data_IF_947009212568
#
_entry.id   IF_947009212568
#
_cell.length_a   1.000
_cell.length_b   1.000
_cell.length_c   1.000
_cell.angle_alpha   90.00
_cell.angle_beta   90.00
_cell.angle_gamma   90.00
#
_symmetry.space_group_name_H-M   'P 1'
#
loop_
_entity.id
_entity.type
_entity.pdbx_description
1 polymer ?
#
# COMPACT_ATOMS: atom_id res chain seq x y z
N UNK A 1 26.05 16.85 -10.13
CA UNK A 1 24.32 16.48 -11.52
C UNK A 1 23.99 18.18 -11.97
N UNK A 2 23.65 17.60 -13.33
CA UNK A 2 23.46 19.14 -14.01
C UNK A 2 22.03 19.31 -13.71
N UNK A 3 21.32 20.20 -14.45
CA UNK A 3 19.95 20.82 -14.13
C UNK A 3 19.23 19.78 -14.73
N UNK A 4 19.59 18.93 -15.93
CA UNK A 4 18.74 17.86 -16.47
C UNK A 4 18.47 16.60 -15.80
N UNK A 5 19.56 16.41 -15.34
CA UNK A 5 19.42 15.45 -14.34
C UNK A 5 18.33 15.84 -12.76
N UNK A 6 18.93 16.68 -12.43
CA UNK A 6 17.93 16.84 -11.53
C UNK A 6 16.24 17.10 -11.82
N UNK A 7 16.10 17.52 -13.21
CA UNK A 7 14.49 17.68 -13.83
C UNK A 7 13.81 16.63 -13.47
N UNK A 8 14.65 14.99 -14.13
CA UNK A 8 14.57 14.03 -14.05
C UNK A 8 14.23 13.06 -12.78
N UNK A 9 14.48 13.67 -11.53
CA UNK A 9 14.49 13.55 -10.31
C UNK A 9 13.39 14.04 -9.67
N UNK A 10 12.64 15.03 -10.64
CA UNK A 10 11.28 15.72 -10.10
C UNK A 10 10.14 15.06 -10.69
N UNK A 11 8.91 14.41 -9.55
CA UNK A 11 7.58 14.23 -10.08
C UNK A 11 6.97 15.74 -9.35
N UNK A 12 5.85 15.81 -10.52
CA UNK A 12 4.96 16.92 -9.70
C UNK A 12 3.89 15.88 -9.56
N UNK A 13 2.94 16.83 -8.63
CA UNK A 13 1.29 16.06 -8.63
C UNK A 13 0.45 15.88 -9.26
N UNK A 14 0.42 17.17 -10.43
CA UNK A 14 -0.19 16.80 -11.32
C UNK A 14 0.16 16.41 -12.36
N UNK A 15 1.48 15.91 -12.25
CA UNK A 15 1.80 15.38 -13.63
C UNK A 15 2.00 13.69 -13.20
N UNK A 16 1.56 13.23 -12.14
CA UNK A 16 0.75 11.65 -11.56
C UNK A 16 0.48 11.22 -12.56
N UNK A 17 0.82 9.85 -13.43
CA UNK A 17 -0.13 8.56 -14.05
C UNK A 17 -0.67 7.96 -13.21
N UNK A 18 -1.68 7.52 -12.88
CA UNK A 18 -2.32 6.17 -12.43
C UNK A 18 -2.42 5.26 -13.08
N UNK A 19 -2.12 3.92 -12.59
CA UNK A 19 -2.77 2.40 -13.06
C UNK A 19 -3.71 2.47 -12.37
N UNK A 20 -4.88 2.01 -12.40
CA UNK A 20 -6.88 1.99 -12.63
C UNK A 20 -6.50 0.16 -11.84
N UNK A 21 -5.45 -0.46 -13.10
CA UNK A 21 -5.80 -1.91 -12.88
C UNK A 21 -3.92 -2.48 -12.11
N UNK A 22 -3.45 -1.93 -10.95
CA UNK A 22 -1.79 -2.07 -10.54
C UNK A 22 -2.38 -3.32 -9.89
N UNK A 23 -3.47 -3.64 -9.61
CA UNK A 23 -3.72 -4.96 -8.19
C UNK A 23 -4.93 -5.94 -8.42
N UNK A 24 -4.99 -7.23 -8.52
CA UNK A 24 -6.13 -7.96 -8.39
C UNK A 24 -7.25 -7.77 -8.22
N UNK A 25 -7.47 -6.70 -7.22
CA UNK A 25 -8.43 -6.63 -6.33
C UNK A 25 -9.24 -5.33 -7.80
N UNK A 26 -8.51 -4.78 -8.96
CA UNK A 26 -9.10 -3.78 -9.42
C UNK A 26 -10.49 -3.91 -9.97
N UNK A 27 -11.13 -4.61 -9.92
CA UNK A 27 -12.48 -5.40 -10.63
C UNK A 27 -13.07 -5.42 -9.57
N UNK A 28 -12.97 -5.59 -7.63
CA UNK A 28 -14.13 -6.34 -7.21
C UNK A 28 -15.01 -5.20 -6.42
N UNK A 29 -16.10 -5.03 -6.50
CA UNK A 29 -16.68 -3.49 -5.48
C UNK A 29 -16.38 -3.42 -4.86
N UNK A 30 -15.81 -1.82 -4.53
CA UNK A 30 -15.84 -1.27 -3.67
C UNK A 30 -14.12 -1.01 -3.40
N UNK A 31 -13.28 -2.00 -4.95
CA UNK A 31 -12.12 -1.29 -4.64
C UNK A 31 -11.87 -0.98 -6.48
N UNK A 32 -12.58 -1.16 -7.26
CA UNK A 32 -12.67 -1.04 -8.60
C UNK A 32 -12.76 0.62 -9.18
N UNK A 33 -12.23 1.72 -7.88
CA UNK A 33 -12.61 2.75 -8.32
C UNK A 33 -10.97 3.89 -8.27
N UNK A 34 -10.31 2.76 -7.51
CA UNK A 34 -8.54 3.27 -6.72
C UNK A 34 -8.03 3.49 -8.27
N UNK A 35 -6.60 4.50 -7.98
CA UNK A 35 -5.95 5.11 -8.77
C UNK A 35 -4.79 4.96 -7.99
N UNK A 36 -3.61 3.82 -8.83
CA UNK A 36 -2.22 3.51 -7.74
C UNK A 36 -1.15 4.41 -8.81
N UNK A 37 -0.06 4.78 -7.80
CA UNK A 37 0.40 5.85 -8.49
C UNK A 37 2.21 4.89 -8.08
N UNK A 38 3.06 4.53 -9.42
CA UNK A 38 4.20 4.36 -8.96
C UNK A 38 5.42 5.35 -9.27
N UNK A 39 6.41 6.20 -7.67
CA UNK A 39 6.70 7.63 -8.29
C UNK A 39 7.73 7.47 -7.91
N UNK A 40 8.55 6.54 -7.18
CA UNK A 40 9.90 6.43 -7.45
C UNK A 40 9.92 4.77 -6.79
N UNK A 41 10.83 3.81 -7.76
CA UNK A 41 11.46 2.41 -7.90
C UNK A 41 9.86 1.84 -8.72
N UNK A 42 10.42 0.54 -9.06
CA UNK A 42 9.58 -0.53 -9.39
C UNK A 42 8.13 -0.30 -8.47
N UNK A 43 7.95 -0.03 -7.37
CA UNK A 43 7.19 -0.75 -6.33
C UNK A 43 6.39 -2.77 -6.31
N UNK A 44 5.09 -2.47 -5.81
CA UNK A 44 4.29 -4.15 -6.26
C UNK A 44 3.43 -4.33 -7.55
N UNK A 45 3.52 -3.04 -7.90
CA UNK A 45 2.11 -3.41 -9.05
C UNK A 45 2.11 -4.10 -10.39
N UNK A 46 1.10 -5.36 -10.12
CA UNK A 46 0.92 -6.94 -10.58
C UNK A 46 0.71 -6.70 -12.04
N UNK A 47 0.39 -4.88 -12.69
CA UNK A 47 -0.16 -5.09 -13.97
C UNK A 47 1.20 -4.35 -15.01
N UNK A 48 1.35 -5.09 -16.07
CA UNK A 48 2.33 -4.59 -16.95
C UNK A 48 2.15 -2.61 -17.25
N UNK A 49 1.17 -2.00 -17.78
CA UNK A 49 0.90 -0.98 -17.67
C UNK A 49 1.40 0.03 -17.26
N UNK A 50 1.70 -0.51 -15.52
CA UNK A 50 1.96 0.64 -14.45
C UNK A 50 3.65 1.13 -15.27
N UNK A 51 3.08 2.81 -14.60
CA UNK A 51 3.98 3.82 -15.11
C UNK A 51 4.83 4.05 -13.99
N UNK A 52 5.96 3.67 -13.85
CA UNK A 52 7.02 4.00 -12.97
C UNK A 52 7.59 5.78 -13.36
N UNK A 53 7.71 6.34 -12.70
CA UNK A 53 8.10 8.02 -12.83
C UNK A 53 9.26 8.15 -12.64
N UNK A 54 10.19 7.64 -11.47
CA UNK A 54 11.75 7.41 -11.04
C UNK A 54 11.88 6.24 -10.91
N UNK A 55 12.82 5.60 -11.94
CA UNK A 55 13.64 4.40 -11.99
C UNK A 55 14.27 4.10 -11.30
N UNK A 56 15.01 5.18 -10.42
CA UNK A 56 16.32 4.81 -9.74
C UNK A 56 15.74 4.96 -8.09
N UNK A 57 16.59 3.85 -7.59
CA UNK A 57 15.72 3.60 -6.09
C UNK A 57 16.93 3.27 -5.25
N UNK A 58 17.04 3.76 -4.18
CA UNK A 58 18.30 3.33 -3.41
C UNK A 58 17.68 3.01 -2.15
N UNK A 59 17.44 1.96 -1.88
CA UNK A 59 16.55 0.90 -0.94
C UNK A 59 15.16 1.05 -0.49
N UNK A 60 14.56 2.07 -0.99
CA UNK A 60 13.30 2.16 -0.82
C UNK A 60 12.03 2.36 -2.06
N UNK A 61 11.41 2.11 -1.76
CA UNK A 61 10.04 2.48 -3.40
C UNK A 61 9.05 3.32 -2.59
N UNK A 62 8.28 4.64 -3.36
CA UNK A 62 7.23 5.56 -3.05
C UNK A 62 6.55 5.00 -4.12
N UNK A 63 4.89 4.77 -3.35
CA UNK A 63 3.77 4.95 -4.45
C UNK A 63 3.05 5.52 -3.74
N UNK A 64 1.99 5.73 -4.27
CA UNK A 64 0.89 6.50 -3.82
C UNK A 64 -0.85 5.76 -4.21
N UNK A 65 -1.48 5.73 -3.16
CA UNK A 65 -3.44 5.54 -3.48
C UNK A 65 -4.22 6.76 -3.33
N UNK A 66 -4.54 6.63 -4.83
CA UNK A 66 -5.63 7.98 -4.68
C UNK A 66 -7.62 6.88 -4.62
N UNK A 67 -8.17 7.55 -3.91
CA UNK A 67 -9.38 6.79 -3.60
C UNK A 67 -10.49 7.50 -3.68
N UNK A 68 -11.42 7.91 -4.43
CA UNK A 68 -13.03 8.32 -4.17
C UNK A 68 -13.69 7.79 -2.66
N UNK A 69 -14.53 8.17 -1.72
CA UNK A 69 -14.98 8.08 -0.85
C UNK A 69 -15.41 6.87 -0.85
N UNK A 70 -15.49 5.87 -0.11
CA UNK A 70 -16.13 4.22 0.28
C UNK A 70 -15.13 2.95 -0.87
N UNK A 71 -14.45 3.73 -1.50
CA UNK A 71 -13.32 2.68 -2.06
C UNK A 71 -12.00 2.47 -0.87
N UNK A 72 -11.71 1.09 -1.06
CA UNK A 72 -10.37 0.25 -0.15
C UNK A 72 -9.88 -0.29 -0.98
N UNK A 73 -8.83 -0.68 -0.34
CA UNK A 73 -7.66 -1.56 -0.96
C UNK A 73 -8.16 -2.47 0.20
N UNK A 74 -7.85 -3.95 -1.03
CA UNK A 74 -8.24 -5.11 -0.30
C UNK A 74 -7.36 -5.60 1.06
N UNK A 75 -7.51 -6.61 1.60
CA UNK A 75 -6.22 -7.37 2.95
C UNK A 75 -5.18 -7.92 2.04
N UNK A 76 -4.08 -7.63 2.24
CA UNK A 76 -3.03 -8.32 1.47
C UNK A 76 -1.64 -7.91 2.81
N UNK A 77 -0.38 -8.42 2.71
CA UNK A 77 0.22 -8.43 3.53
C UNK A 77 2.22 -8.14 2.64
N UNK A 78 2.79 -7.76 3.05
CA UNK A 78 4.19 -7.41 2.69
C UNK A 78 5.35 -8.47 3.15
N UNK A 79 6.48 -8.79 3.06
CA UNK A 79 7.44 -9.13 3.67
C UNK A 79 8.27 -7.91 4.14
N UNK A 80 8.66 -6.69 3.46
CA UNK A 80 8.75 -5.74 3.87
C UNK A 80 8.44 -4.61 4.52
N UNK A 81 8.68 -3.65 5.53
CA UNK A 81 8.30 -2.49 5.73
C UNK A 81 7.25 -1.73 4.96
N UNK A 82 6.57 -1.36 4.97
CA UNK A 82 5.50 -0.57 4.77
C UNK A 82 5.12 0.95 5.84
N UNK A 83 5.05 2.50 5.46
CA UNK A 83 4.90 3.04 5.64
C UNK A 83 3.79 4.46 5.31
N UNK A 84 2.46 4.79 5.43
CA UNK A 84 2.07 5.20 5.12
C UNK A 84 1.55 6.72 6.19
N UNK A 85 1.57 7.81 4.63
CA UNK A 85 1.48 9.35 5.44
C UNK A 85 0.45 9.54 4.35
N UNK A 86 -0.66 10.03 5.48
CA UNK A 86 -1.89 10.69 4.75
C UNK A 86 -1.61 12.26 4.44
N UNK A 87 -1.68 12.15 2.86
CA UNK A 87 -1.55 13.78 2.18
C UNK A 87 -3.10 13.95 2.26
N UNK A 88 -4.15 13.82 1.88
CA UNK A 88 -5.56 14.30 2.24
C UNK A 88 -6.53 13.12 2.30
N UNK A 89 -7.33 13.50 3.02
CA UNK A 89 -8.61 12.52 3.37
C UNK A 89 -8.56 12.24 4.41
N UNK A 90 -9.63 11.14 4.95
CA UNK A 90 -9.93 10.57 6.01
C UNK A 90 -9.82 9.13 5.55
N UNK A 91 -8.80 8.30 6.54
CA UNK A 91 -8.71 6.81 6.24
C UNK A 91 -8.97 5.89 7.55
N UNK A 92 -9.58 4.98 7.21
CA UNK A 92 -9.18 3.94 7.91
C UNK A 92 -8.69 2.60 7.37
N UNK A 93 -7.69 2.39 8.27
CA UNK A 93 -6.54 1.43 8.12
C UNK A 93 -7.16 0.37 9.18
N UNK A 94 -7.33 -0.99 8.96
CA UNK A 94 -7.51 -2.25 8.92
C UNK A 94 -6.69 -3.29 9.04
N UNK A 95 -6.33 -4.68 10.23
CA UNK A 95 -5.69 -5.44 9.75
C UNK A 95 -6.81 -6.80 10.95
N UNK A 96 -5.05 -8.00 10.84
CA UNK A 96 -5.52 -9.03 10.73
C UNK A 96 -5.61 -9.80 9.49
N UNK A 97 -5.90 -11.34 9.73
CA UNK A 97 -6.13 -12.43 8.51
C UNK A 97 -7.62 -12.31 7.92
N UNK A 98 -8.65 -11.63 8.65
CA UNK A 98 -9.72 -11.43 8.17
C UNK A 98 -10.27 -9.84 8.19
N UNK A 99 -9.33 -9.31 8.71
CA UNK A 99 -9.43 -7.69 8.63
C UNK A 99 -10.24 -6.97 9.93
N UNK A 100 -9.79 -7.75 10.77
CA UNK A 100 -11.10 -7.59 11.98
C UNK A 100 -10.06 -7.64 13.47
N UNK A 101 -9.10 -7.66 13.12
CA UNK A 101 -8.36 -7.81 14.49
C UNK A 101 -7.96 -6.73 15.12
N UNK A 102 -7.70 -5.33 14.72
CA UNK A 102 -7.43 -4.38 15.13
C UNK A 102 -8.01 -3.33 13.60
N UNK A 103 -8.29 -1.44 13.83
CA UNK A 103 -8.56 -0.39 12.84
C UNK A 103 -7.72 0.66 13.78
N UNK A 104 -7.80 2.21 12.88
CA UNK A 104 -7.55 2.85 13.17
C UNK A 104 -7.99 3.89 12.36
N UNK A 105 -8.40 5.31 12.92
CA UNK A 105 -8.83 6.29 11.77
C UNK A 105 -7.94 6.93 11.80
N UNK A 106 -6.64 7.65 10.44
CA UNK A 106 -5.74 8.20 10.27
C UNK A 106 -6.53 9.74 9.44
N UNK A 107 -5.87 10.69 9.84
CA UNK A 107 -6.21 12.05 9.10
C UNK A 107 -5.32 12.80 8.29
N UNK A 108 -5.22 13.76 7.56
CA UNK A 108 -3.93 14.25 7.11
C UNK A 108 -2.69 14.54 7.85
N UNK A 109 -1.65 14.18 7.45
CA UNK A 109 -0.42 14.90 8.07
C UNK A 109 -0.17 13.17 9.17
N UNK A 110 -1.23 12.45 9.42
CA UNK A 110 -0.86 11.40 10.17
C UNK A 110 0.23 10.48 9.73
N UNK A 111 0.67 9.28 10.31
CA UNK A 111 1.43 8.29 9.89
C UNK A 111 1.55 6.91 10.49
N UNK A 112 1.11 5.80 9.44
CA UNK A 112 1.51 4.39 10.27
C UNK A 112 2.18 3.65 9.47
N UNK A 113 3.15 2.96 10.62
CA UNK A 113 4.01 2.29 9.75
C UNK A 113 3.13 0.58 10.29
N UNK A 114 3.17 0.10 9.09
CA UNK A 114 2.33 -1.54 9.08
C UNK A 114 3.27 -2.42 10.14
N UNK A 115 3.20 -3.10 10.92
CA UNK A 115 3.82 -4.22 11.08
C UNK A 115 4.44 -4.90 10.20
N UNK A 116 5.44 -5.58 9.52
CA UNK A 116 5.75 -6.07 8.75
C UNK A 116 5.06 -7.79 8.96
N UNK A 117 4.63 -8.48 7.87
CA UNK A 117 4.14 -9.59 8.07
C UNK A 117 2.77 -9.48 8.42
N UNK A 118 1.61 -8.86 8.75
CA UNK A 118 -0.03 -8.80 9.02
C UNK A 118 -0.13 -8.26 7.60
N UNK A 119 -1.40 -8.93 7.83
CA UNK A 119 -2.01 -8.62 6.73
C UNK A 119 -3.08 -7.28 7.15
N UNK A 120 -3.29 -6.52 6.08
CA UNK A 120 -4.15 -5.24 6.00
C UNK A 120 -4.55 -4.50 5.47
N UNK A 121 -5.45 -3.92 4.90
CA UNK A 121 -6.04 -2.84 4.31
C UNK A 121 -6.60 -1.68 4.49
N UNK A 122 -6.85 -0.57 3.83
CA UNK A 122 -7.27 0.94 4.10
C UNK A 122 -8.52 1.26 2.72
N UNK A 123 -9.53 2.21 3.17
CA UNK A 123 -10.55 2.33 2.95
C UNK A 123 -10.76 4.13 3.13
N UNK A 124 -10.73 5.14 1.84
CA UNK A 124 -10.79 6.44 2.35
C UNK A 124 -12.68 6.06 2.90
N UNK A 125 -12.64 6.46 4.29
CA UNK A 125 -14.06 6.85 5.07
C UNK A 125 -14.25 8.54 4.79
N UNK A 126 -13.26 9.64 3.58
CA UNK A 126 -13.93 10.58 3.91
C UNK A 126 -15.33 11.17 2.92
N UNK A 127 -15.42 12.32 3.15
CA UNK A 127 -16.60 12.37 1.76
C UNK A 127 -15.89 13.13 0.34
N UNK A 128 -14.08 13.12 0.33
CA UNK A 128 -13.60 13.43 -0.88
C UNK A 128 -12.90 12.71 -1.55
N UNK A 129 -12.11 12.70 -2.69
CA UNK A 129 -11.10 11.96 -2.87
C UNK A 129 -9.73 12.24 -2.25
N UNK A 130 -9.88 10.97 -1.67
CA UNK A 130 -8.35 11.21 -0.32
C UNK A 130 -6.71 10.55 -1.16
N UNK A 131 -6.18 10.51 -0.70
CA UNK A 131 -4.86 10.42 -1.22
C UNK A 131 -3.66 9.87 0.12
N UNK A 132 -3.02 8.66 -0.09
CA UNK A 132 -2.39 8.33 0.86
C UNK A 132 -0.40 8.14 0.09
N UNK A 133 0.30 8.57 0.38
CA UNK A 133 1.54 7.99 0.20
C UNK A 133 2.07 6.19 0.92
N UNK A 134 2.57 5.85 0.22
CA UNK A 134 3.02 4.74 0.54
C UNK A 134 4.68 4.55 0.27
N UNK A 135 5.44 3.70 1.51
CA UNK A 135 6.93 3.91 1.48
C UNK A 135 7.24 2.27 1.57
N UNK A 136 7.74 1.89 0.73
CA UNK A 136 8.02 0.22 1.11
C UNK A 136 9.81 -0.02 0.90
N UNK A 137 10.05 -0.77 2.10
CA UNK A 137 11.50 -1.15 1.94
C UNK A 137 12.35 -1.73 0.93
N UNK A 138 12.96 -1.86 0.58
CA UNK A 138 14.04 -2.57 -0.40
C UNK A 138 13.71 -1.93 -1.21
N UNK A 139 14.68 -2.33 -2.53
CA UNK A 139 15.04 -2.03 -4.12
C UNK A 139 13.77 -2.86 -5.05
N UNK A 140 13.05 -3.86 -4.39
CA UNK A 140 12.41 -4.57 -5.10
C UNK A 140 10.91 -5.03 -4.08
N UNK A 141 10.39 -3.77 -3.52
CA UNK A 141 9.63 -3.92 -2.25
C UNK A 141 8.99 -5.26 -1.45
N UNK A 142 9.85 -5.70 -1.20
CA UNK A 142 9.97 -7.43 -0.59
C UNK A 142 9.38 -8.32 -1.39
N UNK A 143 9.33 -8.48 -2.63
CA UNK A 143 8.98 -8.92 -3.91
C UNK A 143 7.63 -9.49 -3.47
N UNK A 144 7.02 -8.49 -3.50
CA UNK A 144 5.01 -8.21 -4.12
C UNK A 144 4.80 -8.05 -3.33
N UNK A 145 3.36 -8.38 -3.48
CA UNK A 145 2.18 -8.43 -2.61
C UNK A 145 1.42 -9.82 -2.48
N UNK A 146 1.09 -10.35 -0.83
CA UNK A 146 0.67 -11.86 -0.83
C UNK A 146 -0.79 -11.19 -0.26
N UNK A 147 -1.90 -11.96 -0.67
CA UNK A 147 -2.94 -11.50 -0.35
C UNK A 147 -3.52 -12.26 -0.13
N UNK A 148 -4.91 -11.74 0.57
CA UNK A 148 -5.90 -13.00 1.57
C UNK A 148 -6.27 -13.42 0.71
N UNK A 149 -6.93 -15.00 1.12
CA UNK A 149 -7.12 -15.83 0.01
C UNK A 149 -8.38 -15.16 -0.78
N UNK A 150 -9.58 -14.43 0.39
CA UNK A 150 -10.64 -14.17 -0.14
C UNK A 150 -10.51 -13.48 -0.80
N UNK A 151 -9.75 -12.57 -1.14
CA UNK A 151 -9.51 -11.42 -2.68
C UNK A 151 -8.55 -12.12 -3.53
N UNK A 152 -8.06 -13.09 -3.67
CA UNK A 152 -7.77 -14.03 -4.70
C UNK A 152 -9.10 -14.64 -5.19
N UNK A 153 -10.21 -15.11 -4.55
CA UNK A 153 -10.90 -15.79 -4.83
C UNK A 153 -12.20 -14.61 -5.52
N UNK A 154 -12.28 -13.54 -4.86
CA UNK A 154 -13.28 -12.55 -4.95
C UNK A 154 -12.85 -11.73 -6.52
N UNK A 155 -11.63 -11.74 -6.92
CA UNK A 155 -10.90 -11.34 -8.35
C UNK A 155 -11.30 -12.24 -9.04
N UNK A 156 -11.32 -13.40 -8.61
CA UNK A 156 -11.27 -14.70 -9.85
C UNK A 156 -12.27 -14.55 -10.69
N UNK A 157 -13.89 -14.32 -9.12
CA UNK A 157 -14.74 -14.34 -9.69
C UNK A 157 -15.79 -12.84 -10.54
N UNK A 158 -14.30 -11.57 -10.13
CA UNK A 158 -14.72 -10.73 -10.79
C UNK A 158 -13.88 -10.19 -12.19
N UNK A 159 -12.95 -11.36 -12.87
CA UNK A 159 -12.69 -11.56 -14.07
C UNK A 159 -10.88 -11.12 -13.84
N UNK A 160 -10.19 -11.38 -12.73
CA UNK A 160 -8.74 -10.88 -12.31
C UNK A 160 -8.59 -11.99 -12.18
N UNK A 161 -7.13 -12.62 -13.04
CA UNK A 161 -6.61 -13.74 -12.26
C UNK A 161 -5.41 -13.60 -12.52
N UNK A 162 -4.70 -13.52 -10.87
CA UNK A 162 -2.94 -13.42 -10.56
C UNK A 162 -2.21 -15.03 -10.77
N UNK A 163 -1.24 -15.18 -11.85
CA UNK A 163 -0.71 -15.63 -11.81
C UNK A 163 0.45 -16.07 -11.18
N UNK A 164 1.48 -17.49 -10.77
CA UNK A 164 2.04 -17.35 -10.00
C UNK A 164 3.40 -17.09 -10.22
N UNK A 165 3.38 -16.40 -11.58
CA UNK A 165 4.46 -15.48 -11.96
C UNK A 165 4.20 -14.02 -11.13
N UNK A 166 3.58 -13.86 -10.68
CA UNK A 166 2.96 -12.22 -10.01
C UNK A 166 2.30 -10.92 -11.36
N UNK A 167 2.18 -11.94 -12.81
CA UNK A 167 1.29 -11.16 -13.82
C UNK A 167 -0.57 -11.11 -13.35
N UNK A 168 -0.59 -10.42 -13.44
CA UNK A 168 -1.77 -10.08 -13.49
C UNK A 168 -3.11 -10.39 -15.41
N UNK A 169 -4.21 -11.33 -14.94
CA UNK A 169 -4.79 -11.42 -16.57
C UNK A 169 -5.98 -10.91 -16.17
N UNK A 170 -6.48 -10.08 -17.19
CA UNK A 170 -8.14 -9.95 -17.71
C UNK A 170 -8.67 -10.74 -18.44
N UNK A 171 -9.05 -11.15 -17.61
CA UNK A 171 -10.27 -12.25 -18.54
C UNK A 171 -11.88 -11.19 -19.71
N UNK A 172 -12.14 -10.38 -18.78
CA UNK A 172 -12.74 -9.75 -19.75
C UNK A 172 -12.35 -8.97 -20.50
N UNK A 173 -11.14 -8.51 -20.78
CA UNK A 173 -9.85 -8.13 -21.57
C UNK A 173 -9.85 -9.71 -22.70
N UNK A 174 -10.69 -10.28 -22.75
CA UNK A 174 -9.98 -11.45 -23.54
C UNK A 174 -8.76 -12.30 -22.78
N UNK A 175 -7.91 -11.60 -21.96
CA UNK A 175 -7.23 -12.25 -21.90
C UNK A 175 -6.95 -13.42 -20.86
N UNK A 176 -5.85 -14.82 -20.92
CA UNK A 176 -5.88 -16.41 -20.53
C UNK A 176 -4.51 -16.35 -20.08
N UNK A 177 -4.58 -16.90 -19.36
CA UNK A 177 -3.15 -17.43 -18.45
C UNK A 177 -2.67 -18.24 -19.74
N UNK A 178 -1.09 -18.50 -19.91
CA UNK A 178 -0.94 -19.34 -20.71
C UNK A 178 -0.58 -21.01 -20.46
N UNK A 179 -0.62 -22.05 -21.19
CA UNK A 179 -1.17 -23.14 -20.96
C UNK A 179 -0.14 -23.93 -19.53
N UNK A 180 1.38 -23.25 -19.35
CA UNK A 180 2.28 -23.58 -18.57
C UNK A 180 2.52 -22.45 -17.55
N UNK A 181 1.10 -22.07 -17.42
CA UNK A 181 1.11 -20.99 -16.02
C UNK A 181 -0.09 -21.21 -14.90
N UNK A 182 0.32 -21.23 -14.12
CA UNK A 182 -1.07 -21.51 -12.95
C UNK A 182 -0.80 -20.32 -12.17
N UNK A 183 -2.43 -20.40 -12.16
CA UNK A 183 -3.10 -19.24 -10.65
C UNK A 183 -1.99 -19.12 -9.87
N UNK A 184 -1.89 -18.07 -9.42
CA UNK A 184 -1.72 -18.05 -7.46
C UNK A 184 -1.57 -18.62 -6.49
N UNK A 185 -1.34 -19.42 -6.18
CA UNK A 185 -1.71 -20.42 -5.18
C UNK A 185 -2.36 -19.75 -4.25
N UNK A 186 -3.87 -20.07 -3.68
CA UNK A 186 -4.24 -19.40 -2.33
C UNK A 186 -3.49 -20.38 -1.25
N UNK A 187 -3.00 -19.12 0.07
CA UNK A 187 -2.98 -19.84 1.13
C UNK A 187 -3.82 -20.48 2.06
N UNK A 188 -3.30 -21.78 2.45
CA UNK A 188 -4.30 -22.69 3.16
C UNK A 188 -4.02 -22.24 4.46
N UNK A 189 -5.32 -22.86 5.54
CA UNK A 189 -5.81 -22.08 6.89
C UNK A 189 -4.33 -22.71 7.33
N UNK A 190 -3.19 -23.58 7.16
CA UNK A 190 -2.40 -23.70 8.18
C UNK A 190 -1.55 -22.46 8.05
N UNK A 191 -0.59 -22.32 6.91
CA UNK A 191 -0.42 -21.23 5.91
C UNK A 191 -1.02 -19.56 6.84
N UNK A 192 -2.19 -19.43 6.77
CA UNK A 192 -2.90 -18.19 7.10
C UNK A 192 -2.80 -17.82 8.23
N UNK A 193 -2.53 -19.53 8.94
CA UNK A 193 -2.25 -19.31 10.89
C UNK A 193 -0.96 -18.79 11.12
N UNK A 194 -0.47 -18.57 10.48
CA UNK A 194 1.23 -18.38 10.82
C UNK A 194 1.08 -17.04 10.70
N UNK A 195 0.45 -16.31 10.15
CA UNK A 195 0.50 -15.00 10.17
C UNK A 195 -0.01 -14.12 11.65
N UNK A 196 0.64 -12.94 12.19
CA UNK A 196 0.63 -12.59 13.05
C UNK A 196 -1.15 -11.84 13.12
N UNK A 197 -1.68 -12.22 14.38
CA UNK A 197 -2.93 -10.86 14.85
C UNK A 197 -2.26 -10.15 15.82
N UNK A 198 -2.31 -8.76 15.32
CA UNK A 198 -2.30 -7.84 16.18
C UNK A 198 -3.40 -7.30 16.61
N UNK A 199 -3.73 -6.55 17.76
CA UNK A 199 -4.66 -5.95 18.18
C UNK A 199 -4.48 -4.32 17.95
N UNK A 200 -5.92 -3.50 17.91
CA UNK A 200 -5.32 -2.19 18.04
C UNK A 200 -4.29 -1.96 19.18
N UNK A 201 -4.56 -2.42 20.60
CA UNK A 201 -3.47 -2.12 21.52
C UNK A 201 -2.38 -1.81 21.32
N UNK A 202 -1.32 -2.97 20.81
CA UNK A 202 -0.61 -3.36 20.18
C UNK A 202 0.19 -2.59 18.83
N UNK A 203 -0.94 -2.13 17.94
CA UNK A 203 -0.45 -1.27 17.26
C UNK A 203 -0.15 0.28 17.00
N UNK A 204 -1.40 0.87 17.63
CA UNK A 204 -1.56 1.91 17.80
C UNK A 204 -0.42 2.59 18.68
N UNK A 205 -0.09 2.23 19.31
CA UNK A 205 0.41 3.18 20.45
C UNK A 205 2.20 2.79 20.08
N UNK A 206 2.30 2.16 19.11
CA UNK A 206 4.23 1.90 18.90
C UNK A 206 4.24 1.96 17.46
N UNK A 207 2.98 2.27 16.29
CA UNK A 207 3.23 2.24 14.88
C UNK A 207 2.02 3.27 14.32
N UNK A 208 1.94 4.50 14.81
CA UNK A 208 1.20 5.47 14.88
C UNK A 208 1.55 6.91 15.11
N UNK A 209 2.08 7.71 14.10
CA UNK A 209 2.34 8.72 14.45
C UNK A 209 1.24 10.00 14.24
N UNK A 210 0.21 10.86 15.52
CA UNK A 210 -0.46 11.88 14.52
C UNK A 210 0.16 13.14 14.79
N UNK A 211 -0.62 13.23 13.67
CA UNK A 211 0.36 15.37 13.05
C UNK A 211 0.24 16.65 14.51
N UNK A 212 -1.22 16.26 15.45
CA UNK A 212 -1.27 16.69 16.19
C UNK A 212 -0.58 16.98 17.22
N UNK A 213 -0.14 15.62 17.47
CA UNK A 213 1.14 15.45 18.58
C UNK A 213 2.40 15.87 18.14
N UNK A 214 3.10 15.09 17.05
CA UNK A 214 4.04 16.04 16.62
C UNK A 214 4.10 17.44 16.89
N UNK A 215 3.22 18.23 16.00
CA UNK A 215 2.95 19.41 16.08
C UNK A 215 2.85 20.11 17.97
N UNK A 216 2.17 19.87 18.83
CA UNK A 216 1.97 19.96 20.21
C UNK A 216 3.64 19.99 20.55
N UNK A 217 4.33 18.93 20.46
CA UNK A 217 5.70 18.81 20.92
C UNK A 217 6.78 19.84 20.54
N UNK A 218 6.40 20.15 19.34
CA UNK A 218 7.65 20.99 18.89
C UNK A 218 7.96 22.36 19.73
N UNK A 219 6.35 23.10 20.52
CA UNK A 219 6.60 24.01 21.46
C UNK A 219 7.54 23.80 22.77
N UNK A 220 7.90 22.82 22.47
CA UNK A 220 8.18 22.28 24.22
C UNK A 220 9.40 21.93 24.52
N UNK A 221 9.88 21.34 23.54
CA UNK A 221 11.87 21.00 23.79
C UNK A 221 12.27 20.47 22.32
N UNK A 222 13.46 19.88 22.27
CA UNK A 222 13.81 18.88 20.72
C UNK A 222 13.06 17.95 20.82
N UNK A 223 12.81 17.29 20.25
CA UNK A 223 11.33 16.21 20.16
C UNK A 223 12.69 14.91 20.05
N UNK A 224 12.57 13.70 20.68
CA UNK A 224 12.99 12.36 20.45
C UNK A 224 12.11 11.93 19.42
N UNK A 225 11.97 12.56 18.06
CA UNK A 225 10.80 11.53 16.95
C UNK A 225 11.25 10.30 16.86
N UNK A 226 10.21 9.53 17.06
CA UNK A 226 10.53 7.85 16.72
C UNK A 226 11.59 7.13 16.75
N UNK A 227 11.54 6.30 18.07
CA UNK A 227 12.75 5.10 18.43
C UNK A 227 13.50 5.68 18.56
N UNK A 228 14.50 4.32 19.21
CA UNK A 228 15.48 4.23 19.45
C UNK A 228 16.70 4.35 17.53
N UNK A 229 15.70 5.08 16.64
CA UNK A 229 16.30 5.10 15.50
C UNK A 229 17.24 7.08 15.28
N UNK A 230 17.30 7.43 16.31
CA UNK A 230 17.82 8.63 16.67
C UNK A 230 17.86 9.52 15.37
N UNK A 231 16.50 9.96 14.48
CA UNK A 231 16.67 11.10 14.28
C UNK A 231 15.74 12.17 15.25
N UNK A 232 16.38 13.10 15.74
CA UNK A 232 16.78 14.41 15.96
C UNK A 232 16.31 15.59 14.82
N UNK A 233 14.83 16.13 14.73
CA UNK A 233 15.01 17.43 14.28
C UNK A 233 15.10 18.45 15.15
N UNK A 234 16.02 19.12 14.62
CA UNK A 234 16.33 20.54 15.12
C UNK A 234 15.18 21.62 14.50
#
# INVERSE_FOLDING_TARGET
MNRQQMKNRIVRYGKLRPCKTAFIDAHTPGSNQKENFTIIGGGVSESADQHVHITETPGFNIGAAGQPPNCRNSLHSHRTAEVFFVLKGRWRFFWGRWGTAGEVTLTEGDIINIPTGIFRGFENIGSDYGMIMAILGGDDAGGGVIWAPQVIEDAANHGLILAETGRLYDTKKGESLPDETRPMPVLSAQELSAFPELTTRDVVPNHVARYWDLMSLSDKQPVKVIGDTGLLVD
#
